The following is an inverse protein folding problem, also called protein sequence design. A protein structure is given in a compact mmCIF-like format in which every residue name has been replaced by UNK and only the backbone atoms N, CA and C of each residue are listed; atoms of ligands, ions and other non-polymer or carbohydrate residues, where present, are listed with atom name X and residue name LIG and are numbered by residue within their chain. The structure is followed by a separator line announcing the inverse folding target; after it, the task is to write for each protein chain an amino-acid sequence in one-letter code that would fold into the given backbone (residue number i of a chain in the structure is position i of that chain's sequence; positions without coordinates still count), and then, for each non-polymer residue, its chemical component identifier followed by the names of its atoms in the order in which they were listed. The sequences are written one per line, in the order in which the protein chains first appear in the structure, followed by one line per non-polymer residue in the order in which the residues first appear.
data_IF_419209463279
#
_entry.id   IF_419209463279
#
_cell.length_a   1.000
_cell.length_b   1.000
_cell.length_c   1.000
_cell.angle_alpha   90.00
_cell.angle_beta   90.00
_cell.angle_gamma   90.00
#
_symmetry.space_group_name_H-M   'P 1'
#
loop_
_entity.id
_entity.type
_entity.pdbx_description
1 polymer ?
#
# COMPACT_ATOMS: atom_id res chain seq x y z
N UNK A 1 -12.08 7.50 20.29
CA UNK A 1 -12.38 5.72 19.78
C UNK A 1 -13.69 5.55 18.10
N UNK A 2 -14.54 6.99 17.68
CA UNK A 2 -15.46 6.25 17.03
C UNK A 2 -14.88 5.98 15.30
N UNK A 3 -14.06 6.02 15.10
CA UNK A 3 -13.35 5.65 13.68
C UNK A 3 -12.83 4.03 14.09
N UNK A 4 -12.52 3.63 15.05
CA UNK A 4 -12.52 2.33 15.29
C UNK A 4 -13.73 1.34 15.30
N UNK A 5 -14.72 1.96 15.67
CA UNK A 5 -16.03 1.54 16.45
C UNK A 5 -16.40 1.01 14.36
N UNK A 6 -16.22 2.04 13.45
CA UNK A 6 -16.42 2.63 12.63
C UNK A 6 -15.81 1.47 11.45
N UNK A 7 -14.55 1.57 11.73
CA UNK A 7 -13.49 -0.20 10.76
C UNK A 7 -14.50 -1.38 11.24
N UNK A 8 -14.66 -1.73 12.59
CA UNK A 8 -15.48 -2.83 12.80
C UNK A 8 -16.72 -2.74 12.34
N UNK A 9 -17.67 -1.87 12.27
CA UNK A 9 -18.52 -1.93 11.32
C UNK A 9 -18.28 -2.10 9.79
N UNK A 10 -17.70 -1.56 9.57
CA UNK A 10 -17.14 -2.14 7.99
C UNK A 10 -17.13 -3.68 7.36
N UNK A 11 -17.11 -4.75 8.38
CA UNK A 11 -17.03 -5.56 8.41
C UNK A 11 -18.09 -6.20 7.79
N UNK A 12 -19.32 -5.66 8.56
CA UNK A 12 -21.06 -5.97 8.15
C UNK A 12 -21.52 -4.97 7.19
N UNK A 13 -20.67 -4.03 5.93
CA UNK A 13 -21.67 -3.64 4.68
C UNK A 13 -21.94 -4.94 4.00
N UNK A 14 -22.70 -4.38 3.40
CA UNK A 14 -23.53 -5.41 2.01
C UNK A 14 -22.69 -5.97 1.14
N UNK A 15 -21.42 -5.23 1.06
CA UNK A 15 -20.57 -5.44 -0.03
C UNK A 15 -19.60 -6.97 0.83
N UNK A 16 -19.47 -6.79 1.82
CA UNK A 16 -18.58 -7.47 2.54
C UNK A 16 -19.38 -9.14 2.87
N UNK A 17 -20.58 -9.00 2.92
CA UNK A 17 -21.53 -9.81 3.36
C UNK A 17 -21.93 -11.06 2.15
N UNK A 18 -21.80 -10.09 1.07
CA UNK A 18 -21.67 -10.62 -0.69
C UNK A 18 -20.66 -11.26 -1.05
N UNK A 19 -19.54 -11.14 -0.62
CA UNK A 19 -18.49 -11.28 -0.97
C UNK A 19 -17.77 -12.93 0.03
N UNK A 20 -18.47 -12.44 1.60
CA UNK A 20 -18.54 -13.68 1.89
C UNK A 20 -19.12 -14.90 2.02
N UNK A 21 -20.65 -14.56 1.63
CA UNK A 21 -21.54 -15.42 0.69
C UNK A 21 -20.80 -16.67 -0.32
N UNK A 22 -20.11 -15.43 -1.20
CA UNK A 22 -19.62 -15.72 -2.57
C UNK A 22 -18.52 -17.08 -2.12
N UNK A 23 -17.76 -16.45 -1.07
CA UNK A 23 -16.39 -17.42 -0.95
C UNK A 23 -16.68 -19.03 -0.04
N UNK A 24 -18.22 -18.95 0.97
CA UNK A 24 -18.08 -19.99 1.37
C UNK A 24 -17.60 -19.41 3.17
N UNK A 25 -17.34 -18.37 3.35
CA UNK A 25 -17.42 -18.00 4.95
C UNK A 25 -18.44 -18.06 5.91
N UNK A 26 -18.35 -18.86 7.10
CA UNK A 26 -19.06 -18.82 8.17
C UNK A 26 -18.96 -17.78 8.88
N UNK A 27 -20.04 -16.44 8.91
CA UNK A 27 -20.52 -15.34 9.36
C UNK A 27 -19.43 -15.07 10.23
N UNK A 28 -20.38 -16.39 11.81
CA UNK A 28 -19.32 -16.09 12.82
C UNK A 28 -18.19 -16.18 13.33
N UNK A 29 -17.65 -16.58 12.41
CA UNK A 29 -15.74 -16.74 12.24
C UNK A 29 -14.50 -15.47 12.07
N UNK A 30 -15.22 -14.62 11.49
CA UNK A 30 -14.65 -13.71 11.16
C UNK A 30 -14.39 -12.42 12.07
N UNK A 31 -13.22 -12.54 12.62
CA UNK A 31 -11.93 -11.44 13.52
C UNK A 31 -12.09 -10.04 12.66
N UNK A 32 -11.79 -9.04 13.22
CA UNK A 32 -11.05 -7.46 12.22
C UNK A 32 -10.53 -7.37 13.28
N UNK A 33 -8.98 -7.01 13.17
CA UNK A 33 -8.16 -5.82 13.49
C UNK A 33 -7.94 -4.56 13.03
N UNK A 34 -7.87 -3.01 14.13
CA UNK A 34 -7.75 -2.05 13.15
C UNK A 34 -6.38 -1.92 13.87
N UNK A 35 -5.54 -1.73 12.84
CA UNK A 35 -4.23 -1.06 12.69
C UNK A 35 -4.64 0.51 13.21
N UNK A 36 -3.98 0.86 14.05
CA UNK A 36 -3.46 2.66 14.13
C UNK A 36 -2.31 2.91 14.22
N UNK A 37 -2.23 3.88 12.80
CA UNK A 37 -0.95 4.43 12.35
C UNK A 37 -0.72 5.58 12.71
N UNK A 38 0.63 6.01 12.93
CA UNK A 38 0.92 7.50 12.77
C UNK A 38 0.69 8.01 11.31
N UNK A 39 0.11 8.98 10.68
CA UNK A 39 0.07 9.80 8.96
C UNK A 39 1.05 10.29 9.21
N UNK A 40 1.48 10.32 8.16
CA UNK A 40 3.22 11.25 7.35
C UNK A 40 2.03 12.11 6.79
N UNK A 41 3.03 13.42 7.01
CA UNK A 41 2.79 14.73 6.25
C UNK A 41 3.26 15.12 5.18
N UNK A 42 2.29 13.38 3.39
CA UNK A 42 2.59 13.70 2.48
C UNK A 42 1.85 14.73 2.02
N UNK A 43 0.64 15.45 2.55
CA UNK A 43 0.00 16.37 2.27
C UNK A 43 0.37 17.26 1.69
N UNK A 44 1.69 17.67 2.11
CA UNK A 44 2.94 18.79 1.97
C UNK A 44 3.68 18.20 0.94
N UNK A 45 3.80 16.99 0.56
CA UNK A 45 5.01 16.34 -0.28
C UNK A 45 4.01 15.56 -1.25
N UNK A 46 4.66 13.81 -1.08
CA UNK A 46 3.71 13.30 -2.78
C UNK A 46 4.06 11.98 -2.03
N UNK A 47 3.04 11.10 -2.87
CA UNK A 47 2.92 9.62 -2.07
C UNK A 47 2.71 8.65 -3.23
N UNK A 48 2.49 7.95 -2.98
CA UNK A 48 1.94 6.90 -4.26
C UNK A 48 2.37 5.38 -3.85
N UNK A 49 2.30 4.47 -5.24
CA UNK A 49 2.63 2.80 -4.91
C UNK A 49 3.48 2.44 -5.58
N UNK A 50 4.27 1.39 -5.56
CA UNK A 50 5.22 0.52 -6.21
C UNK A 50 5.16 -0.73 -6.13
N UNK A 51 4.92 -1.49 -7.34
CA UNK A 51 5.20 -2.87 -7.40
C UNK A 51 6.72 -3.39 -7.64
N UNK A 52 6.98 -4.07 -7.44
CA UNK A 52 8.05 -4.65 -7.58
C UNK A 52 7.71 -6.04 -8.98
N UNK A 53 6.76 -6.00 -9.75
CA UNK A 53 6.67 -6.45 -11.14
C UNK A 53 5.84 -4.91 -11.93
N UNK A 54 5.98 -5.64 -13.27
CA UNK A 54 5.47 -5.02 -13.96
C UNK A 54 3.56 -5.66 -14.17
N UNK A 55 2.85 -5.36 -13.32
CA UNK A 55 1.74 -5.30 -13.47
C UNK A 55 0.60 -5.91 -14.77
N UNK A 56 1.27 -4.86 -15.97
CA UNK A 56 0.74 -5.52 -16.91
C UNK A 56 1.21 -6.30 -17.99
N UNK A 57 2.52 -6.68 -18.22
CA UNK A 57 3.32 -7.67 -18.74
C UNK A 57 3.62 -9.00 -17.73
N UNK A 58 3.94 -8.60 -16.65
CA UNK A 58 4.40 -9.79 -15.89
C UNK A 58 5.75 -9.41 -15.20
N UNK A 59 6.59 -8.65 -16.40
CA UNK A 59 7.85 -8.67 -16.00
C UNK A 59 8.65 -8.05 -14.89
N UNK A 60 9.18 -8.98 -14.66
CA UNK A 60 9.77 -8.70 -12.78
C UNK A 60 11.28 -8.51 -12.84
N UNK A 61 11.93 -7.83 -13.82
CA UNK A 61 13.16 -7.66 -13.55
C UNK A 61 12.48 -5.78 -13.91
N UNK A 62 11.38 -5.19 -13.68
CA UNK A 62 11.43 -3.84 -13.16
C UNK A 62 10.96 -3.25 -11.90
N UNK A 63 11.27 -2.44 -11.20
CA UNK A 63 9.83 -1.84 -9.75
C UNK A 63 9.32 -0.72 -10.71
N UNK A 64 8.09 -0.82 -10.88
CA UNK A 64 7.15 0.08 -11.50
C UNK A 64 6.54 1.22 -10.09
N UNK A 65 6.51 2.19 -9.95
CA UNK A 65 6.94 3.31 -8.74
C UNK A 65 5.60 4.21 -9.69
N UNK A 66 4.57 4.53 -8.82
CA UNK A 66 3.54 5.87 -9.48
C UNK A 66 3.49 6.78 -8.18
N UNK A 67 3.58 7.96 -8.51
CA UNK A 67 3.41 9.19 -7.49
C UNK A 67 2.74 10.07 -7.46
N UNK A 68 1.71 11.01 -7.12
CA UNK A 68 1.51 12.13 -7.09
C UNK A 68 1.40 13.09 -5.68
N UNK A 69 1.02 14.10 -5.88
CA UNK A 69 0.73 15.05 -4.88
C UNK A 69 -0.42 14.68 -3.58
N UNK A 70 -0.07 15.24 -2.53
CA UNK A 70 -1.11 14.54 -1.49
C UNK A 70 -0.40 13.64 -0.90
N UNK A 71 -1.96 13.09 0.00
CA UNK A 71 -2.20 11.41 0.56
C UNK A 71 -2.37 10.50 -0.30
N UNK A 72 -2.02 9.48 -0.13
CA UNK A 72 -1.69 8.24 -1.33
C UNK A 72 -3.21 7.67 -1.12
N UNK A 73 -3.73 7.90 -0.84
CA UNK A 73 -5.76 7.45 -1.26
C UNK A 73 -5.84 7.58 -2.25
N UNK A 74 -5.80 8.97 -3.17
CA UNK A 74 -6.27 9.42 -4.42
C UNK A 74 -5.72 8.54 -5.35
N UNK A 75 -4.56 7.87 -5.00
CA UNK A 75 -3.68 6.77 -6.29
C UNK A 75 -4.48 5.78 -5.99
N UNK A 76 -4.51 5.09 -4.60
CA UNK A 76 -5.09 4.35 -4.47
C UNK A 76 -6.24 4.17 -5.03
N UNK A 77 -7.01 5.01 -4.98
CA UNK A 77 -8.44 4.97 -5.36
C UNK A 77 -8.27 4.68 -7.38
N UNK A 78 -7.00 5.41 -7.82
CA UNK A 78 -7.70 5.43 -9.46
C UNK A 78 -8.06 6.75 -9.78
N UNK A 79 -8.21 7.61 -8.78
CA UNK A 79 -9.18 8.91 -8.72
C UNK A 79 -8.28 10.31 -8.95
N UNK A 80 -6.63 9.85 -9.50
CA UNK A 80 -5.86 10.78 -9.47
C UNK A 80 -4.93 10.12 -10.79
N UNK A 81 -4.51 10.70 -12.13
CA UNK A 81 -3.54 10.02 -12.81
C UNK A 81 -2.00 10.57 -12.40
N UNK A 82 -1.38 10.04 -11.60
CA UNK A 82 0.28 9.55 -10.81
C UNK A 82 1.68 9.96 -12.14
N UNK A 83 2.25 10.41 -11.67
CA UNK A 83 3.60 10.21 -12.32
C UNK A 83 3.88 8.47 -12.35
N UNK A 84 4.74 8.04 -13.83
CA UNK A 84 5.21 6.87 -13.59
C UNK A 84 6.47 6.37 -13.79
N UNK A 85 7.16 5.82 -13.15
CA UNK A 85 8.83 5.67 -13.63
C UNK A 85 8.36 4.13 -13.45
N UNK A 86 9.66 3.82 -14.13
CA UNK A 86 10.15 2.30 -14.50
C UNK A 86 11.72 2.35 -13.98
N UNK A 87 12.01 1.00 -13.17
CA UNK A 87 13.74 1.34 -12.61
C UNK A 87 13.84 -0.10 -12.28
N UNK A 88 14.98 -0.42 -13.38
CA UNK A 88 15.30 -1.49 -14.03
C UNK A 88 16.19 -2.60 -12.56
N UNK A 89 15.61 -3.50 -12.17
CA UNK A 89 16.32 -4.21 -11.05
C UNK A 89 17.84 -4.75 -11.09
N UNK A 90 18.30 -4.98 -12.27
CA UNK A 90 19.79 -5.51 -12.04
C UNK A 90 20.90 -4.57 -12.67
N UNK A 91 20.74 -3.42 -12.50
CA UNK A 91 20.86 -2.14 -13.20
C UNK A 91 21.27 -1.39 -11.83
N UNK A 92 19.90 -1.36 -11.38
CA UNK A 92 19.67 -0.34 -9.88
C UNK A 92 21.12 -1.35 -8.63
N UNK A 93 20.90 -2.64 -8.69
CA UNK A 93 21.83 -3.56 -8.09
C UNK A 93 23.10 -3.16 -8.07
N UNK A 94 23.91 -2.62 -9.33
CA UNK A 94 25.08 -2.54 -9.73
C UNK A 94 25.73 -0.97 -9.42
N UNK A 95 24.08 -0.33 -8.38
CA UNK A 95 24.64 0.74 -8.10
C UNK A 95 24.73 1.90 -9.72
N UNK A 96 24.02 1.58 -10.71
CA UNK A 96 24.34 2.57 -12.07
C UNK A 96 22.67 2.94 -12.01
N UNK A 97 22.82 4.15 -12.75
CA UNK A 97 21.44 4.87 -13.03
C UNK A 97 20.67 3.78 -13.48
N UNK A 98 19.19 3.52 -13.14
CA UNK A 98 18.59 2.27 -13.20
C UNK A 98 16.86 3.32 -13.76
N UNK A 99 16.76 4.46 -14.15
CA UNK A 99 15.69 4.94 -14.26
C UNK A 99 15.23 4.28 -16.14
N UNK A 100 14.45 3.72 -16.65
CA UNK A 100 14.36 3.34 -17.82
C UNK A 100 13.40 4.23 -18.48
N UNK A 101 12.41 4.76 -17.62
CA UNK A 101 11.22 5.13 -18.23
C UNK A 101 10.58 5.99 -17.35
N UNK A 102 9.86 7.24 -17.91
CA UNK A 102 9.38 8.58 -16.96
C UNK A 102 8.01 8.35 -18.02
N UNK A 103 6.52 8.61 -17.36
CA UNK A 103 6.15 8.85 -17.48
C UNK A 103 4.91 9.91 -16.99
N UNK A 104 4.79 11.22 -17.34
CA UNK A 104 4.66 12.40 -16.69
C UNK A 104 2.42 12.44 -16.83
N UNK A 105 2.34 12.22 -14.95
CA UNK A 105 0.43 12.42 -14.92
C UNK A 105 0.48 13.89 -14.95
N UNK A 106 -0.97 14.10 -15.00
CA UNK A 106 -1.57 15.19 -14.79
C UNK A 106 -1.74 15.88 -13.31
N UNK A 107 -2.03 14.71 -12.63
CA UNK A 107 -1.92 15.38 -11.05
C UNK A 107 -2.53 16.58 -10.90
N UNK A 108 -3.93 16.33 -11.11
CA UNK A 108 -4.67 17.57 -11.30
C UNK A 108 -5.38 18.06 -9.65
N UNK A 109 -5.76 16.96 -8.73
CA UNK A 109 -6.21 16.86 -7.36
C UNK A 109 -5.17 16.16 -6.42
N UNK A 110 -5.23 16.98 -5.42
CA UNK A 110 -4.34 16.19 -3.66
C UNK A 110 -5.53 15.88 -3.22
N UNK A 111 -5.29 15.45 -2.13
CA UNK A 111 -5.95 15.07 -1.38
C UNK A 111 -5.13 15.75 0.52
N UNK A 112 -5.35 16.89 0.72
CA UNK A 112 -4.81 17.23 2.31
C UNK A 112 -5.13 17.19 3.39
N UNK A 113 -4.75 17.83 4.19
CA UNK A 113 -5.72 17.89 5.92
C UNK A 113 -6.56 19.02 5.81
N UNK A 114 -7.79 18.52 6.14
CA UNK A 114 -8.43 19.38 6.55
C UNK A 114 -8.04 19.83 8.27
N UNK A 115 -8.58 21.41 8.04
CA UNK A 115 -8.82 21.87 9.57
C UNK A 115 -10.12 21.42 9.77
N UNK A 116 -10.90 20.78 9.69
CA UNK A 116 -11.67 20.04 10.27
C UNK A 116 -11.86 18.77 10.61
N UNK A 117 -11.81 18.84 12.33
CA UNK A 117 -11.23 17.79 13.26
C UNK A 117 -12.42 16.55 13.61
N UNK A 118 -13.85 16.53 12.64
CA UNK A 118 -14.97 15.73 12.57
C UNK A 118 -14.54 14.55 12.27
N UNK A 119 -15.02 13.63 12.27
CA UNK A 119 -15.22 12.25 11.85
C UNK A 119 -15.90 12.25 10.17
N UNK A 120 -14.60 11.97 9.48
CA UNK A 120 -14.91 11.86 8.09
C UNK A 120 -14.89 13.28 7.44
N UNK A 121 -14.22 14.28 8.12
CA UNK A 121 -14.07 15.65 7.52
C UNK A 121 -12.69 15.85 7.60
N UNK A 122 -11.95 15.30 8.01
CA UNK A 122 -10.68 15.20 8.14
C UNK A 122 -9.61 15.90 7.16
N UNK A 123 -9.88 15.25 6.22
CA UNK A 123 -9.48 15.37 4.62
C UNK A 123 -10.06 15.83 3.60
N UNK A 124 -9.70 17.00 2.74
CA UNK A 124 -10.01 17.53 1.80
C UNK A 124 -9.29 17.23 0.08
N UNK A 125 -10.39 17.53 -0.44
CA UNK A 125 -9.90 17.18 -1.92
C UNK A 125 -9.41 19.01 -2.61
N UNK A 126 -8.21 19.06 -2.99
CA UNK A 126 -7.84 20.32 -3.75
C UNK A 126 -7.40 20.19 -5.00
N UNK A 127 -6.82 21.17 -5.73
CA UNK A 127 -6.71 21.47 -7.16
C UNK A 127 -5.13 21.52 -6.88
N UNK A 128 -4.62 20.83 -7.60
CA UNK A 128 -2.71 21.11 -7.54
C UNK A 128 -2.88 22.13 -8.39
N UNK A 129 -1.56 23.09 -7.75
CA UNK A 129 -1.47 24.66 -8.79
C UNK A 129 -0.56 23.80 -10.24
N UNK A 130 -0.81 24.57 -10.89
CA UNK A 130 -0.69 24.10 -12.51
C UNK A 130 0.79 23.94 -12.63
N UNK A 131 1.87 24.69 -11.79
CA UNK A 131 3.29 25.03 -11.72
C UNK A 131 3.83 23.49 -10.90
N UNK A 132 3.15 22.48 -10.03
CA UNK A 132 3.08 21.81 -9.31
C UNK A 132 3.21 20.28 -10.33
N UNK A 133 1.80 20.82 -11.12
CA UNK A 133 1.51 19.59 -12.40
C UNK A 133 2.17 19.08 -13.47
N UNK A 134 2.80 20.55 -13.60
CA UNK A 134 3.97 20.30 -15.12
C UNK A 134 5.71 19.69 -14.57
N UNK A 135 5.54 19.39 -13.01
CA UNK A 135 6.72 18.61 -12.74
C UNK A 135 6.53 17.23 -12.39
N UNK A 136 7.48 16.36 -11.82
CA UNK A 136 7.59 14.90 -11.40
C UNK A 136 7.63 15.43 -9.62
N UNK A 137 6.70 14.68 -9.33
CA UNK A 137 6.64 14.21 -7.89
C UNK A 137 7.69 14.01 -6.88
N UNK A 138 8.71 13.24 -7.92
CA UNK A 138 9.69 12.91 -7.15
C UNK A 138 10.77 13.26 -8.38
N UNK A 139 12.31 13.37 -7.62
CA UNK A 139 13.60 13.44 -8.27
C UNK A 139 14.24 11.96 -8.82
N UNK A 140 15.14 12.16 -9.34
CA UNK A 140 15.79 10.54 -9.81
C UNK A 140 16.42 10.00 -8.54
N UNK A 141 17.01 10.52 -7.80
CA UNK A 141 17.81 10.06 -6.38
C UNK A 141 16.31 9.36 -5.33
N UNK A 142 15.47 10.02 -5.40
CA UNK A 142 13.98 9.89 -4.56
C UNK A 142 13.25 8.56 -5.37
N UNK A 143 13.21 8.20 -6.72
CA UNK A 143 12.95 7.44 -7.12
C UNK A 143 13.62 5.86 -7.41
N UNK A 144 15.58 6.16 -7.34
CA UNK A 144 15.78 5.26 -7.10
C UNK A 144 16.18 4.58 -5.66
N UNK A 145 16.16 5.79 -4.94
CA UNK A 145 16.39 5.31 -3.10
C UNK A 145 14.63 4.59 -3.04
N UNK A 146 13.42 4.64 -3.50
CA UNK A 146 12.75 3.91 -3.22
C UNK A 146 12.56 2.69 -3.84
N UNK A 147 12.92 2.40 -4.88
CA UNK A 147 13.16 1.06 -5.80
C UNK A 147 14.31 0.12 -5.09
N UNK A 148 15.14 0.97 -4.11
CA UNK A 148 15.88 0.24 -3.39
C UNK A 148 15.45 -0.23 -2.04
N UNK A 149 14.82 0.45 -1.58
CA UNK A 149 13.75 -0.03 -0.64
C UNK A 149 12.72 -1.19 -1.15
N UNK A 150 12.17 -0.90 -2.19
CA UNK A 150 11.14 -1.96 -2.76
C UNK A 150 12.33 -3.42 -3.00
N UNK A 151 13.24 -3.02 -3.57
CA UNK A 151 14.33 -4.87 -3.68
C UNK A 151 13.96 -5.08 -2.42
N UNK A 152 14.92 -4.26 -0.98
CA UNK A 152 14.82 -4.75 0.48
C UNK A 152 13.49 -5.93 0.51
N UNK A 153 12.33 -5.24 0.44
CA UNK A 153 11.19 -5.61 0.64
C UNK A 153 10.84 -6.84 0.11
N UNK A 154 10.68 -6.91 -1.50
CA UNK A 154 10.61 -7.98 -2.08
C UNK A 154 11.70 -8.98 -1.65
N UNK A 155 13.24 -8.84 -1.11
CA UNK A 155 13.68 -9.85 -1.26
C UNK A 155 13.58 -11.07 0.38
N UNK A 156 13.02 -9.77 0.97
CA UNK A 156 12.60 -10.29 2.56
C UNK A 156 11.39 -11.09 2.73
N UNK A 157 10.25 -10.83 2.00
CA UNK A 157 9.11 -11.79 1.47
C UNK A 157 9.81 -12.82 0.09
N UNK A 158 10.16 -12.55 -0.85
CA UNK A 158 10.88 -13.96 -1.23
C UNK A 158 9.75 -14.19 -2.42
N UNK A 159 9.20 -12.57 -2.62
CA UNK A 159 7.69 -12.76 -3.85
C UNK A 159 7.87 -11.21 -4.61
N UNK A 160 7.14 -11.36 -5.40
CA UNK A 160 6.77 -9.91 -5.80
C UNK A 160 6.26 -9.53 -5.02
N UNK A 161 5.93 -7.95 -4.68
CA UNK A 161 5.09 -6.59 -3.69
C UNK A 161 4.67 -5.87 -4.39
N UNK A 162 3.41 -5.42 -3.47
CA UNK A 162 2.86 -3.80 -3.88
C UNK A 162 2.81 -3.60 -2.82
N UNK A 163 3.37 -2.01 -2.74
CA UNK A 163 3.96 -1.65 -1.43
C UNK A 163 3.36 -0.23 -1.71
N UNK A 164 2.84 0.67 -0.49
CA UNK A 164 2.36 2.21 -0.78
C UNK A 164 3.66 2.32 0.53
N UNK A 165 3.84 4.09 -0.34
CA UNK A 165 4.70 4.88 0.46
C UNK A 165 4.48 5.98 0.70
N UNK A 166 5.13 6.84 0.99
CA UNK A 166 4.98 8.33 0.98
C UNK A 166 6.13 9.27 1.32
N UNK A 167 6.17 10.27 1.30
CA UNK A 167 7.50 11.44 1.56
C UNK A 167 6.48 12.16 2.91
N UNK A 168 7.95 12.49 3.34
CA UNK A 168 7.67 13.43 4.65
C UNK A 168 8.89 14.83 3.88
N UNK A 169 8.99 16.28 4.07
CA UNK A 169 9.81 17.12 4.01
C UNK A 169 10.05 17.84 5.50
N UNK A 170 11.43 17.89 5.35
CA UNK A 170 12.80 17.43 4.41
C UNK A 170 12.91 16.31 4.68
N UNK A 171 12.95 15.50 3.17
CA UNK A 171 12.91 14.31 2.36
C UNK A 171 13.55 13.00 3.70
N UNK A 172 12.40 12.21 3.93
CA UNK A 172 12.73 11.34 4.64
C UNK A 172 11.18 10.16 4.26
N UNK A 173 11.28 9.10 2.62
CA UNK A 173 10.80 8.57 2.84
C UNK A 173 9.84 7.55 3.59
N UNK A 174 8.97 7.01 4.07
CA UNK A 174 8.54 5.99 4.56
C UNK A 174 7.86 4.84 3.66
N UNK A 175 7.30 3.98 4.30
CA UNK A 175 6.83 2.91 3.65
C UNK A 175 5.80 2.19 4.33
N UNK A 176 4.82 2.38 4.62
CA UNK A 176 3.33 1.74 5.46
C UNK A 176 2.89 0.63 4.91
N UNK A 177 2.57 -0.01 3.96
CA UNK A 177 2.17 -1.01 3.47
C UNK A 177 2.95 -1.65 2.68
N UNK A 178 3.01 -3.12 2.65
CA UNK A 178 3.61 -3.86 1.51
C UNK A 178 2.25 -4.89 1.90
N UNK A 179 2.09 -5.62 0.39
CA UNK A 179 1.35 -7.22 -0.06
C UNK A 179 1.96 -7.25 -0.93
N UNK A 180 1.62 -9.11 -1.29
CA UNK A 180 2.33 -9.65 -2.21
C UNK A 180 1.42 -9.30 -3.48
N UNK A 181 1.69 -8.54 -4.74
CA UNK A 181 1.46 -8.81 -5.90
C UNK A 181 0.66 -9.71 -6.56
N UNK A 182 0.07 -10.05 -7.39
CA UNK A 182 -0.69 -11.13 -8.21
C UNK A 182 -1.25 -12.67 -7.40
N UNK A 183 -1.80 -13.31 -8.57
CA UNK A 183 -2.43 -14.26 -7.91
C UNK A 183 -1.64 -15.61 -7.78
N UNK A 184 -0.76 -15.60 -8.06
CA UNK A 184 0.68 -16.65 -8.41
C UNK A 184 1.44 -16.74 -7.14
N UNK A 185 0.20 -17.89 -6.41
CA UNK A 185 1.21 -18.53 -5.02
C UNK A 185 1.88 -19.56 -5.62
N UNK A 186 3.52 -19.55 -5.72
CA UNK A 186 4.27 -21.04 -5.77
C UNK A 186 3.44 -21.78 -4.26
N UNK A 187 3.36 -23.11 -4.58
CA UNK A 187 2.76 -24.07 -3.48
C UNK A 187 3.78 -24.31 -2.38
N UNK A 188 4.31 -23.26 -1.02
CA UNK A 188 5.06 -23.74 -0.60
C UNK A 188 4.65 -23.73 0.65
N UNK A 189 4.40 -24.99 1.56
CA UNK A 189 4.22 -24.68 2.84
C UNK A 189 3.33 -24.06 3.82
N UNK A 190 1.99 -25.18 4.32
CA UNK A 190 1.41 -24.96 5.40
C UNK A 190 2.02 -24.30 6.69
N UNK A 191 2.21 -23.26 7.21
CA UNK A 191 1.83 -22.13 8.19
C UNK A 191 1.94 -20.74 8.42
N UNK A 192 2.28 -20.14 7.05
CA UNK A 192 1.96 -18.57 7.26
C UNK A 192 0.45 -17.53 6.39
N UNK A 193 -0.30 -17.67 7.09
CA UNK A 193 -1.11 -17.18 6.73
C UNK A 193 -1.61 -16.11 7.87
N UNK A 194 -1.26 -15.81 8.65
CA UNK A 194 -1.44 -15.29 10.04
C UNK A 194 -1.46 -13.51 9.30
N UNK A 195 -0.25 -12.95 8.68
CA UNK A 195 0.22 -11.88 8.76
C UNK A 195 -0.37 -11.23 7.63
N UNK A 196 -1.30 -11.85 6.56
CA UNK A 196 -1.82 -10.92 5.81
C UNK A 196 -3.36 -10.42 6.36
N UNK A 197 -3.53 -10.50 7.73
CA UNK A 197 -4.92 -10.03 7.99
C UNK A 197 -4.95 -8.73 8.39
N UNK A 198 -3.60 -8.09 8.55
CA UNK A 198 -3.67 -6.33 8.95
C UNK A 198 -3.27 -5.43 7.26
N UNK A 199 -3.50 -6.00 6.42
CA UNK A 199 -2.94 -5.84 4.98
C UNK A 199 -4.24 -5.29 4.03
N UNK A 200 -6.09 -5.89 4.71
CA UNK A 200 -6.95 -5.96 3.94
C UNK A 200 -7.91 -4.76 3.95
N UNK A 201 -8.00 -3.61 4.76
CA UNK A 201 -8.63 -3.36 5.51
C UNK A 201 -8.63 -1.48 4.43
N UNK A 202 -7.61 -1.35 3.95
CA UNK A 202 -7.61 0.14 3.31
C UNK A 202 -7.26 0.40 1.49
N UNK A 203 -7.20 -0.82 1.09
CA UNK A 203 -6.17 -1.05 -0.24
C UNK A 203 -7.39 -2.00 -1.10
N UNK A 204 -8.48 -1.78 -1.77
CA UNK A 204 -8.96 -3.20 -2.33
C UNK A 204 -10.52 -2.64 -2.39
N UNK A 205 -11.50 -1.85 -3.47
CA UNK A 205 -12.64 -1.64 -3.60
C UNK A 205 -12.73 -0.81 -5.26
N UNK A 206 -13.59 -1.73 -5.80
CA UNK A 206 -13.58 -1.80 -7.41
C UNK A 206 -12.43 -2.00 -8.21
N UNK A 207 -12.10 -3.28 -8.49
CA UNK A 207 -12.15 -4.18 -9.97
C UNK A 207 -11.48 -5.08 -10.19
N UNK A 208 -12.32 -6.50 -10.86
CA UNK A 208 -12.12 -7.79 -11.42
C UNK A 208 -11.93 -8.75 -10.68
N UNK A 209 -13.03 -9.54 -10.39
CA UNK A 209 -12.82 -11.00 -10.92
C UNK A 209 -11.92 -12.02 -11.51
N UNK A 210 -11.39 -12.56 -11.02
CA UNK A 210 -11.18 -13.85 -11.31
C UNK A 210 -9.71 -14.49 -10.59
N UNK A 211 -10.70 -16.14 -9.71
CA UNK A 211 -9.81 -17.17 -9.26
C UNK A 211 -8.71 -16.91 -8.54
N UNK A 212 -8.68 -17.68 -7.70
CA UNK A 212 -7.68 -18.77 -7.09
C UNK A 212 -8.49 -19.45 -5.29
N UNK A 213 -7.97 -20.78 -5.47
CA UNK A 213 -8.79 -21.58 -4.60
C UNK A 213 -7.99 -21.11 -2.70
N UNK A 214 -8.92 -21.83 -1.69
CA UNK A 214 -8.82 -22.60 -0.67
C UNK A 214 -7.64 -22.53 -0.56
N UNK A 215 -7.60 -22.55 1.27
CA UNK A 215 -7.07 -23.76 1.98
C UNK A 215 -7.99 -23.55 3.48
N UNK A 216 -8.53 -24.54 4.42
CA UNK A 216 -9.12 -24.49 5.71
C UNK A 216 -8.25 -24.70 6.32
N UNK A 217 -8.28 -23.85 7.70
CA UNK A 217 -7.74 -24.70 9.24
C UNK A 217 -6.40 -23.97 9.63
N UNK A 218 -7.10 -22.64 10.33
CA UNK A 218 -6.16 -21.73 11.30
C UNK A 218 -7.06 -21.41 12.94
N UNK A 219 -7.44 -22.26 13.45
CA UNK A 219 -7.90 -21.68 14.59
C UNK A 219 -6.91 -22.20 16.11
N UNK A 220 -5.69 -22.91 15.71
CA UNK A 220 -5.19 -23.57 16.67
C UNK A 220 -3.92 -22.63 17.33
N UNK A 221 -3.42 -21.58 16.31
CA UNK A 221 -2.07 -21.38 16.61
C UNK A 221 -1.79 -19.91 17.03
N UNK A 222 -3.32 -18.95 18.04
CA UNK A 222 -3.59 -18.05 17.78
C UNK A 222 -3.56 -17.78 19.56
N UNK A 223 -2.97 -18.54 20.55
CA UNK A 223 -2.81 -18.02 21.36
C UNK A 223 -0.41 -18.84 21.97
N UNK A 224 0.00 -18.42 20.64
CA UNK A 224 1.07 -18.59 21.52
C UNK A 224 2.36 -17.59 20.99
N UNK A 225 1.75 -16.39 20.07
CA UNK A 225 2.28 -15.46 19.38
C UNK A 225 2.24 -14.46 19.80
N UNK A 226 1.25 -14.26 20.64
CA UNK A 226 0.73 -13.05 21.42
C UNK A 226 1.47 -12.22 22.71
N UNK A 227 2.97 -13.11 22.64
CA UNK A 227 4.43 -12.72 23.26
C UNK A 227 5.63 -11.90 22.61
N UNK A 228 5.71 -11.85 21.46
CA UNK A 228 7.00 -11.77 21.16
C UNK A 228 6.44 -10.44 20.11
N UNK A 229 5.54 -9.45 19.49
CA UNK A 229 6.11 -8.60 19.67
C UNK A 229 6.30 -7.30 20.76
N UNK A 230 7.44 -7.37 20.72
CA UNK A 230 8.29 -6.32 21.66
C UNK A 230 9.03 -5.96 20.49
N UNK A 231 9.02 -4.59 19.56
CA UNK A 231 10.39 -4.43 19.17
C UNK A 231 10.09 -2.45 19.20
N UNK A 232 10.93 -2.40 20.62
CA UNK A 232 11.58 -1.17 21.09
C UNK A 232 11.46 -0.34 19.43
N UNK A 233 10.89 1.25 19.54
CA UNK A 233 11.23 2.50 19.04
C UNK A 233 11.63 3.20 20.38
N UNK A 234 12.84 3.32 20.62
CA UNK A 234 13.38 4.47 21.80
C UNK A 234 12.46 5.34 21.72
N UNK A 235 11.75 6.05 22.94
CA UNK A 235 11.78 6.76 23.68
C UNK A 235 12.84 7.92 23.41
N UNK A 236 11.56 9.35 22.83
CA UNK A 236 11.91 10.78 23.51
C UNK A 236 10.77 11.19 23.52
N UNK A 237 10.67 12.17 24.14
CA UNK A 237 9.36 12.76 24.22
C UNK A 237 8.92 13.87 23.25
#
# INVERSE_FOLDING_TARGET
MIAIKHVFASLFNDRAISYRVHQGYDHRGVALSAGVQRMVRSDLASSGVMFTIDTESGFDQVVFITAAHGLGEMVVQGAVNPDEFYVHKPTLRKGKPAIVRRNMGSKKIRMVYAENQDHGKQVRIEDVPEAQRNRFALSDDEVEALAHQALLIEEHYGRPMDIEWAKRRPYRSAVYRAGASGNRCAPTNRLWSAISLIIRVMCWWKVVLSGIASVPGQLRLFMILARWIEFRLVMCW
#
